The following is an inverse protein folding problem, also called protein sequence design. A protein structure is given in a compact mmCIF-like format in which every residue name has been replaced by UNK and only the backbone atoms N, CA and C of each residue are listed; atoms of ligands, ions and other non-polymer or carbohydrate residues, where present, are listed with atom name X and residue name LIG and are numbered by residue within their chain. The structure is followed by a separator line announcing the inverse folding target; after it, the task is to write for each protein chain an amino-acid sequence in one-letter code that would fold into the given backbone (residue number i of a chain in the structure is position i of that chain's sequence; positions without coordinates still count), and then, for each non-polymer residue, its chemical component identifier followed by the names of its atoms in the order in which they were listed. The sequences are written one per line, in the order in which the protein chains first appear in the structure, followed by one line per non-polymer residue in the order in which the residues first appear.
data_IF_256044825346
#
_entry.id   IF_256044825346
#
_cell.length_a   1.000
_cell.length_b   1.000
_cell.length_c   1.000
_cell.angle_alpha   90.00
_cell.angle_beta   90.00
_cell.angle_gamma   90.00
#
_symmetry.space_group_name_H-M   'P 1'
#
loop_
_entity.id
_entity.type
_entity.pdbx_description
1 polymer ?
#
# COMPACT_ATOMS: atom_id res chain seq x y z
N UNK A 1 -38.86 8.11 -22.24
CA UNK A 1 -37.89 8.21 -20.98
C UNK A 1 -37.07 7.48 -20.95
N UNK A 2 -35.85 8.16 -20.67
CA UNK A 2 -34.73 7.29 -20.65
C UNK A 2 -34.05 6.47 -19.81
N UNK A 3 -33.99 5.19 -20.36
CA UNK A 3 -33.93 4.05 -19.91
C UNK A 3 -32.22 4.36 -18.64
N UNK A 4 -32.35 4.05 -17.68
CA UNK A 4 -30.93 4.12 -17.05
C UNK A 4 -29.84 3.22 -17.72
N UNK A 5 -28.75 3.53 -17.41
CA UNK A 5 -28.03 2.24 -17.57
C UNK A 5 -27.69 1.69 -16.34
N UNK A 6 -27.64 0.48 -16.02
CA UNK A 6 -27.38 -0.36 -14.84
C UNK A 6 -25.99 -0.57 -14.75
N UNK A 7 -24.92 -0.03 -15.61
CA UNK A 7 -23.87 0.05 -14.78
C UNK A 7 -23.52 1.19 -14.40
N UNK A 8 -23.83 2.25 -14.43
CA UNK A 8 -24.01 3.19 -14.15
C UNK A 8 -23.58 3.39 -12.30
N UNK A 9 -24.81 2.61 -11.57
CA UNK A 9 -24.54 2.37 -10.62
C UNK A 9 -23.40 1.58 -10.10
N UNK A 10 -23.25 0.67 -10.61
CA UNK A 10 -21.90 -0.27 -9.97
C UNK A 10 -20.38 0.68 -10.59
N UNK A 11 -20.86 1.61 -10.95
CA UNK A 11 -19.41 1.96 -11.84
C UNK A 11 -19.39 3.54 -10.87
N UNK A 12 -20.38 4.11 -10.19
CA UNK A 12 -20.46 4.78 -8.85
C UNK A 12 -20.06 4.34 -7.53
N UNK A 13 -19.97 2.91 -7.63
CA UNK A 13 -20.23 2.30 -6.61
C UNK A 13 -18.46 1.95 -6.02
N UNK A 14 -18.06 1.62 -7.49
CA UNK A 14 -16.61 1.08 -7.58
C UNK A 14 -15.74 2.56 -7.29
N UNK A 15 -16.15 3.95 -7.79
CA UNK A 15 -15.80 5.12 -7.84
C UNK A 15 -15.68 5.29 -5.77
N UNK A 16 -16.89 5.19 -5.23
CA UNK A 16 -16.47 5.19 -4.00
C UNK A 16 -15.93 4.48 -3.17
N UNK A 17 -15.67 3.02 -3.64
CA UNK A 17 -14.80 2.15 -2.68
C UNK A 17 -13.29 2.17 -3.23
N UNK A 18 -12.54 2.90 -4.25
CA UNK A 18 -11.96 3.52 -5.30
C UNK A 18 -11.20 4.41 -4.18
N UNK A 19 -11.84 5.48 -4.05
CA UNK A 19 -11.87 6.64 -3.14
C UNK A 19 -11.35 6.44 -1.68
N UNK A 20 -12.42 5.59 -1.39
CA UNK A 20 -12.27 5.10 0.24
C UNK A 20 -11.02 4.06 0.80
N UNK A 21 -11.04 3.48 -0.48
CA UNK A 21 -9.33 2.46 -0.51
C UNK A 21 -8.24 3.42 -0.86
N UNK A 22 -8.19 4.57 -1.13
CA UNK A 22 -6.98 5.39 -1.35
C UNK A 22 -6.92 6.46 0.41
N UNK A 23 -7.81 6.84 0.28
CA UNK A 23 -8.13 7.30 1.81
C UNK A 23 -7.21 6.43 3.17
N UNK A 24 -7.93 5.33 3.03
CA UNK A 24 -7.42 4.32 3.89
C UNK A 24 -6.01 4.04 3.65
N UNK A 25 -5.46 3.70 2.23
CA UNK A 25 -4.18 3.33 2.38
C UNK A 25 -3.13 4.49 2.76
N UNK A 26 -3.52 6.01 2.47
CA UNK A 26 -2.66 7.20 3.29
C UNK A 26 -2.30 7.05 4.47
N UNK A 27 -3.92 7.01 4.82
CA UNK A 27 -3.92 7.01 6.39
C UNK A 27 -2.92 5.63 6.96
N UNK A 28 -3.17 4.45 6.36
CA UNK A 28 -2.28 3.62 7.00
C UNK A 28 -0.89 3.88 7.09
N UNK A 29 -0.45 4.06 6.10
CA UNK A 29 0.74 5.03 6.00
C UNK A 29 1.44 5.72 6.81
N UNK A 30 0.71 7.14 7.04
CA UNK A 30 0.77 7.76 7.86
C UNK A 30 1.06 7.65 9.28
N UNK A 31 0.51 6.48 9.93
CA UNK A 31 1.00 5.63 10.81
C UNK A 31 1.88 4.63 10.62
N UNK A 32 2.53 4.05 9.97
CA UNK A 32 3.80 3.36 9.51
C UNK A 32 4.96 4.60 9.71
N UNK A 33 4.41 5.86 8.84
CA UNK A 33 5.38 7.08 9.32
C UNK A 33 6.11 7.50 10.92
N UNK A 34 4.82 7.27 11.52
CA UNK A 34 4.70 7.70 13.14
C UNK A 34 5.48 6.49 13.69
N UNK A 35 5.19 5.11 13.80
CA UNK A 35 5.92 4.34 14.23
C UNK A 35 7.16 3.43 13.82
N UNK A 36 7.21 3.51 12.40
CA UNK A 36 8.40 3.14 11.69
C UNK A 36 8.81 4.04 10.62
N UNK A 37 9.53 4.96 11.20
CA UNK A 37 9.99 6.25 10.50
C UNK A 37 10.98 5.87 9.18
N UNK A 38 11.98 4.94 9.93
CA UNK A 38 13.10 4.93 9.11
C UNK A 38 12.59 3.76 7.88
N UNK A 39 11.77 3.04 8.08
CA UNK A 39 11.30 1.53 7.15
C UNK A 39 10.14 2.91 5.90
N UNK A 40 9.34 4.03 6.64
CA UNK A 40 8.57 5.10 5.78
C UNK A 40 9.47 5.66 4.87
N UNK A 41 10.71 6.38 5.54
CA UNK A 41 11.50 6.92 5.04
C UNK A 41 12.12 6.24 3.54
N UNK A 42 12.73 5.06 4.01
CA UNK A 42 13.36 4.28 2.98
C UNK A 42 12.51 3.70 1.64
N UNK A 43 11.40 3.56 1.95
CA UNK A 43 10.37 3.39 1.10
C UNK A 43 10.03 4.70 0.12
N UNK A 44 9.72 5.99 0.83
CA UNK A 44 9.57 6.43 -0.38
C UNK A 44 11.02 6.74 -0.86
N UNK A 45 12.65 6.93 -0.14
CA UNK A 45 13.11 7.63 -0.99
C UNK A 45 13.55 6.16 -2.33
N UNK A 46 13.28 4.98 -2.01
CA UNK A 46 13.40 4.10 -2.95
C UNK A 46 12.31 4.05 -3.91
N UNK A 47 11.21 4.31 -3.91
CA UNK A 47 10.42 4.60 -4.96
C UNK A 47 10.55 5.37 -5.52
N UNK A 48 11.21 6.74 -4.58
CA UNK A 48 11.27 8.35 -5.20
C UNK A 48 9.95 9.23 -5.44
N UNK A 49 8.73 8.17 -4.28
CA UNK A 49 7.58 8.97 -4.21
C UNK A 49 6.84 8.61 -3.25
N UNK A 50 6.17 9.41 -2.70
CA UNK A 50 5.16 8.53 -1.60
C UNK A 50 3.94 7.98 -1.65
N UNK A 51 3.62 8.08 -3.37
CA UNK A 51 1.89 7.53 -3.47
C UNK A 51 2.19 6.41 -3.96
N UNK A 52 3.67 5.99 -4.50
CA UNK A 52 3.84 4.69 -4.98
C UNK A 52 4.16 4.02 -3.76
N UNK A 53 5.23 4.82 -2.47
CA UNK A 53 5.02 3.95 -1.05
C UNK A 53 3.65 3.24 -0.94
N UNK A 54 2.96 3.99 -0.91
CA UNK A 54 1.70 4.21 0.17
C UNK A 54 1.01 2.58 -0.93
N UNK A 55 1.34 2.64 -2.24
CA UNK A 55 0.39 1.79 -2.92
C UNK A 55 1.46 0.34 -2.51
N UNK A 56 2.54 0.45 -2.51
CA UNK A 56 3.39 -0.81 -2.18
C UNK A 56 3.25 -1.68 -1.15
N UNK A 57 2.83 -0.85 -0.07
CA UNK A 57 2.64 -1.24 1.27
C UNK A 57 1.24 -1.72 1.59
N UNK A 58 0.42 -1.32 0.47
CA UNK A 58 -1.27 -2.51 0.16
C UNK A 58 -1.10 -3.21 -0.13
N UNK A 59 -0.09 -3.76 -1.29
CA UNK A 59 -0.04 -5.11 -2.30
C UNK A 59 0.09 -6.07 -1.79
N UNK A 60 -0.55 -7.33 -2.21
CA UNK A 60 -0.25 -8.30 -1.75
C UNK A 60 0.96 -8.89 -2.63
N UNK A 61 2.14 -9.51 -1.82
CA UNK A 61 2.85 -9.90 -2.25
C UNK A 61 3.30 -11.04 -1.96
N UNK A 62 4.18 -11.95 -3.20
CA UNK A 62 4.43 -13.32 -3.30
C UNK A 62 5.37 -13.35 -2.11
N UNK A 63 6.40 -12.19 -1.73
CA UNK A 63 7.49 -12.48 -0.68
C UNK A 63 6.66 -13.16 0.72
N UNK A 64 6.06 -12.41 0.11
CA UNK A 64 4.98 -12.02 2.01
C UNK A 64 3.77 -13.32 1.73
N UNK A 65 3.84 -14.44 0.92
CA UNK A 65 3.35 -15.47 0.72
C UNK A 65 1.68 -14.94 0.58
N UNK A 66 1.60 -14.09 0.15
CA UNK A 66 0.43 -13.43 -0.52
C UNK A 66 -0.37 -12.38 0.50
N UNK A 67 0.05 -12.12 1.74
CA UNK A 67 0.02 -10.77 2.72
C UNK A 67 0.64 -9.27 2.36
N UNK A 68 -0.10 -8.48 2.47
CA UNK A 68 0.45 -6.62 2.31
C UNK A 68 1.30 -6.79 3.27
N UNK A 69 1.83 -5.73 3.35
CA UNK A 69 3.31 -5.72 4.37
C UNK A 69 3.06 -5.23 5.65
N UNK A 70 1.48 -4.82 5.43
CA UNK A 70 1.10 -4.18 7.12
C UNK A 70 0.88 -5.50 7.80
N UNK A 71 -0.04 -6.67 7.69
CA UNK A 71 -0.29 -7.71 7.67
C UNK A 71 1.23 -8.34 8.14
N UNK A 72 2.20 -8.61 7.79
CA UNK A 72 3.48 -9.14 7.93
C UNK A 72 3.69 -8.35 9.24
N UNK A 73 3.92 -7.08 9.32
CA UNK A 73 4.07 -5.73 10.24
C UNK A 73 3.31 -6.98 11.53
N UNK A 74 2.42 -6.59 11.45
CA UNK A 74 0.93 -7.38 12.58
C UNK A 74 1.83 -8.89 13.07
N UNK A 75 1.96 -9.12 11.87
CA UNK A 75 2.46 -11.11 12.15
C UNK A 75 4.25 -11.09 12.68
N UNK A 76 4.58 -9.61 13.04
CA UNK A 76 5.73 -10.09 14.24
C UNK A 76 6.86 -9.90 13.33
N UNK A 77 6.67 -10.17 11.90
CA UNK A 77 8.19 -10.66 10.58
C UNK A 77 8.50 -9.69 10.15
N UNK A 78 8.67 -8.45 10.76
CA UNK A 78 9.46 -6.92 10.83
C UNK A 78 10.58 -6.88 9.84
N UNK A 79 11.34 -8.38 10.02
CA UNK A 79 12.60 -8.55 9.48
C UNK A 79 12.27 -9.03 8.09
N UNK A 80 11.27 -9.73 8.36
CA UNK A 80 11.28 -9.96 6.54
C UNK A 80 10.61 -8.86 6.00
N UNK A 81 9.86 -8.10 6.23
CA UNK A 81 9.56 -6.87 5.64
C UNK A 81 10.59 -6.24 5.46
N UNK A 82 12.05 -6.17 6.07
CA UNK A 82 12.69 -4.88 5.97
C UNK A 82 13.61 -5.68 4.82
N UNK A 83 14.14 -7.50 4.83
CA UNK A 83 14.56 -7.76 3.75
C UNK A 83 14.04 -7.40 2.51
N UNK A 84 12.50 -7.64 2.32
CA UNK A 84 11.87 -7.30 1.18
C UNK A 84 12.02 -5.89 0.98
N UNK A 85 12.09 -4.73 1.47
CA UNK A 85 12.56 -3.37 1.26
C UNK A 85 13.47 -2.80 0.12
N UNK A 86 14.06 -3.45 1.25
CA UNK A 86 15.93 -3.20 0.62
C UNK A 86 15.95 -4.05 -0.51
N UNK A 87 15.60 -5.17 -0.86
CA UNK A 87 15.85 -5.50 -2.06
C UNK A 87 15.21 -5.45 -3.13
N UNK A 88 14.10 -4.57 -2.60
CA UNK A 88 13.10 -3.72 -4.05
C UNK A 88 13.30 -2.49 -3.96
N UNK A 89 13.69 -1.71 -3.46
CA UNK A 89 14.35 -0.31 -3.64
C UNK A 89 15.60 -0.35 -3.65
N UNK A 90 16.27 -1.31 -3.97
CA UNK A 90 17.74 -1.71 -4.59
C UNK A 90 18.27 -0.62 -4.58
N UNK A 91 18.75 -0.95 -2.81
CA UNK A 91 19.74 -0.01 -2.27
C UNK A 91 21.24 -0.63 -2.97
N UNK A 92 21.84 -0.08 -4.26
CA UNK A 92 22.47 -0.35 -4.85
C UNK A 92 23.94 -0.01 -4.05
N UNK A 93 24.35 -0.92 -3.94
CA UNK A 93 26.05 -0.34 -3.06
C UNK A 93 27.04 -0.29 -4.10
#
# INVERSE_FOLDING_TARGET
MRKRDPFEAVSAQLEEVHSLKEKTAFAAFSVLEEHLSDLSSMLISGFGDRSRAVRWMCMHHRAFDGRNAYQVIVDGETDRLWEEVTRTCGLRV
#
